data_IF_082364260347
#
_entry.id   IF_082364260347
#
_cell.length_a   1.000
_cell.length_b   1.000
_cell.length_c   1.000
_cell.angle_alpha   90.00
_cell.angle_beta   90.00
_cell.angle_gamma   90.00
#
_symmetry.space_group_name_H-M   'P 1'
#
loop_
_entity.id
_entity.type
_entity.pdbx_description
1 polymer ?
#
# COMPACT_ATOMS: atom_id res chain seq x y z
N UNK A 1 17.25 5.69 -7.46
CA UNK A 1 16.84 4.39 -8.51
C UNK A 1 15.41 4.40 -8.86
N UNK A 2 15.22 4.80 -10.28
CA UNK A 2 13.49 5.44 -10.58
C UNK A 2 13.18 4.13 -11.26
N UNK A 3 13.53 2.89 -11.67
CA UNK A 3 13.48 1.59 -12.57
C UNK A 3 11.88 1.62 -13.06
N UNK A 4 11.29 2.07 -11.60
CA UNK A 4 9.38 1.98 -12.51
C UNK A 4 9.31 3.20 -12.53
N UNK A 5 9.19 3.82 -12.49
CA UNK A 5 9.06 5.29 -12.80
C UNK A 5 9.22 5.22 -14.15
N UNK A 6 10.49 5.28 -14.81
CA UNK A 6 11.15 5.31 -16.23
C UNK A 6 10.61 4.26 -17.20
N UNK A 7 9.55 3.95 -16.54
CA UNK A 7 8.30 2.80 -17.52
C UNK A 7 7.01 3.16 -17.10
N UNK A 8 6.57 4.34 -16.48
CA UNK A 8 5.46 5.19 -16.36
C UNK A 8 4.29 4.81 -15.31
N UNK A 9 5.43 3.63 -14.30
CA UNK A 9 4.65 3.46 -13.53
C UNK A 9 4.37 4.70 -12.56
N UNK A 10 3.61 4.80 -11.52
CA UNK A 10 2.84 5.54 -10.42
C UNK A 10 3.30 4.98 -9.35
N UNK A 11 3.78 5.55 -8.10
CA UNK A 11 4.10 5.08 -6.44
C UNK A 11 2.92 5.35 -5.88
N UNK A 12 2.17 4.34 -5.58
CA UNK A 12 1.16 5.01 -4.25
C UNK A 12 1.76 4.66 -3.00
N UNK A 13 2.03 5.47 -2.13
CA UNK A 13 2.38 5.61 -0.30
C UNK A 13 1.63 6.33 0.33
N UNK A 14 1.95 6.67 1.58
CA UNK A 14 1.36 7.11 2.22
C UNK A 14 2.36 7.78 3.50
N UNK A 15 3.37 7.97 3.74
CA UNK A 15 4.57 8.58 4.56
C UNK A 15 5.16 8.00 5.77
N UNK A 16 4.04 6.86 5.69
CA UNK A 16 4.96 6.65 7.60
C UNK A 16 6.34 6.22 7.31
N UNK A 17 7.21 6.72 8.56
CA UNK A 17 8.42 5.86 8.63
C UNK A 17 8.40 4.69 8.07
N UNK A 18 10.05 4.36 7.81
CA UNK A 18 9.94 3.06 7.51
C UNK A 18 10.11 2.74 5.42
N UNK A 19 9.09 2.00 5.34
CA UNK A 19 9.02 1.60 4.04
C UNK A 19 8.42 2.37 3.26
N UNK A 20 7.18 3.58 3.41
CA UNK A 20 6.73 4.29 2.80
C UNK A 20 7.87 5.30 2.22
N UNK A 21 8.74 5.99 3.80
CA UNK A 21 9.53 7.07 3.17
C UNK A 21 10.88 6.55 2.14
N UNK A 22 10.82 4.82 2.52
CA UNK A 22 12.05 4.39 2.07
C UNK A 22 11.79 4.57 0.44
N UNK A 23 10.19 4.10 -0.49
CA UNK A 23 9.94 4.04 -1.24
C UNK A 23 9.91 5.11 -2.68
N UNK A 24 9.45 6.38 -1.05
CA UNK A 24 9.04 7.79 -1.43
C UNK A 24 10.70 8.52 -1.88
N UNK A 25 11.83 8.08 -1.45
CA UNK A 25 12.85 8.82 -1.16
C UNK A 25 13.44 7.55 -2.76
N UNK A 26 12.79 6.62 -3.29
CA UNK A 26 13.62 5.90 -4.36
C UNK A 26 12.79 6.48 -5.69
N UNK A 27 11.83 7.56 -5.49
CA UNK A 27 11.16 7.99 -6.61
C UNK A 27 11.09 9.76 -6.72
N UNK A 28 12.27 10.38 -7.18
CA UNK A 28 12.71 11.46 -7.09
C UNK A 28 11.97 12.75 -7.64
N UNK A 29 11.11 11.72 -9.00
CA UNK A 29 10.22 12.58 -9.53
C UNK A 29 8.61 12.99 -9.06
N UNK A 30 7.75 13.60 -8.88
CA UNK A 30 6.95 14.45 -8.24
C UNK A 30 6.05 13.76 -9.04
N UNK A 31 5.99 13.92 -10.48
CA UNK A 31 4.41 13.33 -11.04
C UNK A 31 4.69 11.81 -11.37
N UNK A 32 5.54 10.87 -11.00
CA UNK A 32 5.98 9.26 -10.24
C UNK A 32 5.13 9.29 -9.00
N UNK A 33 4.64 9.83 -8.23
CA UNK A 33 4.44 9.27 -6.78
C UNK A 33 2.74 10.35 -6.42
N UNK A 34 2.45 9.51 -5.78
CA UNK A 34 0.94 9.44 -5.29
C UNK A 34 0.95 9.17 -4.04
N UNK A 35 0.95 10.69 -2.96
CA UNK A 35 1.27 9.99 -1.81
C UNK A 35 -0.34 10.68 -0.55
N UNK A 36 -0.70 9.66 0.03
CA UNK A 36 -1.92 9.40 0.67
C UNK A 36 -1.61 9.72 2.36
N UNK A 37 -1.93 10.78 2.71
CA UNK A 37 -1.79 11.29 4.31
C UNK A 37 -3.15 11.10 4.89
N UNK A 38 -3.35 10.16 6.31
CA UNK A 38 -4.57 10.34 6.87
C UNK A 38 -5.01 11.52 7.41
N UNK A 39 -4.61 12.24 7.39
CA UNK A 39 -4.97 13.64 7.83
C UNK A 39 -4.11 14.87 7.51
N UNK A 40 -4.50 16.37 7.74
CA UNK A 40 -3.63 17.41 7.07
C UNK A 40 -2.30 17.59 8.55
N UNK A 41 -1.01 17.70 7.83
CA UNK A 41 -0.06 17.89 8.61
C UNK A 41 0.45 16.60 9.28
N UNK A 42 0.19 15.13 8.69
CA UNK A 42 0.74 13.81 9.06
C UNK A 42 1.83 14.10 8.21
N UNK A 43 3.04 14.16 9.25
CA UNK A 43 4.54 13.57 9.11
C UNK A 43 4.71 15.34 8.21
N UNK A 44 4.12 16.35 8.61
CA UNK A 44 4.76 17.55 7.95
C UNK A 44 4.17 17.61 6.43
N UNK A 45 3.00 17.17 6.26
CA UNK A 45 2.31 16.97 4.60
C UNK A 45 1.08 17.50 4.64
N UNK A 46 0.34 18.35 3.76
CA UNK A 46 -0.95 18.32 3.62
C UNK A 46 -1.80 17.25 2.86
N UNK A 47 -3.22 17.63 3.31
CA UNK A 47 -3.52 16.08 2.81
C UNK A 47 -4.38 16.44 1.80
N UNK A 48 -3.83 16.06 0.36
CA UNK A 48 -4.14 16.61 -0.95
C UNK A 48 -5.39 15.75 -1.47
N UNK A 49 -5.98 14.22 -0.58
CA UNK A 49 -6.70 13.34 -0.99
C UNK A 49 -7.19 13.62 0.59
N UNK A 50 -8.42 13.76 0.23
CA UNK A 50 -9.76 13.37 1.99
C UNK A 50 -9.63 12.10 1.74
N UNK A 51 -9.77 11.12 3.24
CA UNK A 51 -9.87 10.08 3.17
C UNK A 51 -11.22 10.10 2.69
N UNK A 52 -12.13 9.18 1.60
CA UNK A 52 -13.23 9.33 1.19
C UNK A 52 -14.26 8.16 2.43
N UNK A 53 -15.54 8.19 2.54
CA UNK A 53 -16.64 7.24 3.39
C UNK A 53 -15.93 6.04 3.07
N UNK A 54 -15.65 5.17 1.68
CA UNK A 54 -15.10 3.74 1.53
C UNK A 54 -14.03 3.51 2.10
N UNK A 55 -13.00 4.53 1.86
CA UNK A 55 -11.77 3.81 2.87
C UNK A 55 -11.55 3.54 3.91
N UNK A 56 -12.89 4.31 4.94
CA UNK A 56 -13.34 3.84 6.24
C UNK A 56 -13.97 2.96 6.31
N UNK A 57 -14.77 2.54 5.41
CA UNK A 57 -15.43 1.07 5.55
C UNK A 57 -14.42 0.09 5.38
N UNK A 58 -13.92 -0.09 4.56
CA UNK A 58 -12.57 -0.52 4.21
C UNK A 58 -11.87 -1.34 5.67
N UNK A 59 -12.02 -0.48 6.85
CA UNK A 59 -11.16 -0.57 7.56
C UNK A 59 -12.22 -1.53 8.38
N UNK A 60 -13.97 -1.36 8.72
CA UNK A 60 -14.47 -2.74 9.70
C UNK A 60 -14.75 -3.60 8.32
N UNK A 61 -14.09 -4.17 6.96
CA UNK A 61 -14.22 -4.90 6.20
C UNK A 61 -12.92 -5.86 6.35
N UNK A 62 -11.79 -5.16 6.31
CA UNK A 62 -10.74 -6.01 6.40
C UNK A 62 -9.74 -6.21 7.80
N UNK A 63 -10.15 -5.16 8.67
CA UNK A 63 -9.22 -5.19 10.13
C UNK A 63 -9.28 -6.37 10.94
N UNK A 64 -8.71 -6.97 11.46
CA UNK A 64 -9.34 -8.13 12.26
C UNK A 64 -10.14 -7.75 13.89
N UNK A 65 -9.97 -6.58 14.00
CA UNK A 65 -10.45 -5.83 15.09
C UNK A 65 -10.58 -4.22 15.22
N UNK A 66 -11.67 -3.99 13.86
CA UNK A 66 -11.87 -2.54 13.71
C UNK A 66 -12.09 -1.66 14.73
N UNK A 67 -12.81 -2.29 15.98
CA UNK A 67 -13.50 -1.15 16.92
C UNK A 67 -12.05 -1.36 18.22
N UNK A 68 -11.27 -1.85 18.10
CA UNK A 68 -10.24 -1.54 18.91
C UNK A 68 -9.14 -0.66 18.44
N UNK A 69 -9.51 0.15 17.26
CA UNK A 69 -8.81 1.22 16.48
C UNK A 69 -8.96 2.65 17.31
N UNK A 70 -7.88 3.09 17.86
CA UNK A 70 -8.20 4.53 18.00
C UNK A 70 -8.48 5.19 16.71
N UNK A 71 -9.14 6.19 16.74
CA UNK A 71 -9.53 7.39 16.00
C UNK A 71 -8.08 7.26 15.08
N UNK A 72 -6.98 7.66 14.85
CA UNK A 72 -5.88 7.70 14.31
C UNK A 72 -5.48 6.46 13.82
N UNK A 73 -5.34 5.18 14.21
CA UNK A 73 -5.04 4.38 13.77
C UNK A 73 -5.99 3.34 13.03
N UNK A 74 -6.90 3.96 12.94
CA UNK A 74 -8.23 3.48 12.17
C UNK A 74 -8.17 4.02 10.78
N UNK A 75 -7.72 5.33 10.81
CA UNK A 75 -7.24 6.63 9.81
C UNK A 75 -6.20 6.26 8.96
N UNK A 76 -5.39 5.61 10.01
CA UNK A 76 -3.55 4.81 8.95
C UNK A 76 -4.67 3.77 8.18
N UNK A 77 -5.22 2.60 8.56
CA UNK A 77 -5.61 1.39 7.82
C UNK A 77 -6.48 2.22 6.65
N UNK A 78 -7.55 3.41 6.87
CA UNK A 78 -8.22 3.63 5.65
C UNK A 78 -7.71 4.14 4.68
N UNK A 79 -6.34 5.35 4.82
CA UNK A 79 -5.65 5.38 3.99
C UNK A 79 -4.77 4.12 3.08
N UNK A 80 -4.44 3.75 3.88
CA UNK A 80 -4.24 2.30 3.53
C UNK A 80 -4.58 1.47 2.27
N UNK A 81 -5.83 1.92 2.22
CA UNK A 81 -7.04 1.15 0.99
C UNK A 81 -6.50 1.89 -0.07
N UNK A 82 -6.35 3.39 -0.03
CA UNK A 82 -6.36 4.67 -0.89
C UNK A 82 -5.34 3.85 -1.49
N UNK A 83 -3.82 3.31 -1.02
CA UNK A 83 -2.84 2.99 -1.74
C UNK A 83 -2.81 1.96 -2.32
N UNK A 84 -4.14 1.09 -2.37
CA UNK A 84 -4.17 0.11 -2.86
C UNK A 84 -5.40 0.34 -4.30
N UNK A 85 -6.61 1.39 -3.53
CA UNK A 85 -7.43 1.23 -4.80
C UNK A 85 -7.60 2.76 -5.56
N UNK A 86 -6.66 3.52 -4.44
CA UNK A 86 -6.62 5.17 -5.49
C UNK A 86 -7.63 5.65 -4.45
N UNK A 87 -7.95 6.87 -4.97
CA UNK A 87 -8.58 8.72 -3.99
C UNK A 87 -9.73 7.54 -4.21
N UNK A 88 -10.10 7.37 -5.50
CA UNK A 88 -11.67 6.97 -5.63
C UNK A 88 -12.13 5.69 -5.39
N UNK A 89 -11.18 4.99 -5.14
CA UNK A 89 -11.42 3.62 -4.45
C UNK A 89 -12.17 2.74 -5.58
N UNK A 90 -11.38 3.08 -6.67
CA UNK A 90 -11.86 2.16 -7.71
C UNK A 90 -11.17 1.67 -9.20
N UNK A 91 -9.69 2.13 -8.34
CA UNK A 91 -8.37 2.10 -9.41
C UNK A 91 -7.58 0.95 -8.72
N UNK A 92 -7.90 -0.24 -8.10
CA UNK A 92 -6.32 -1.30 -8.08
C UNK A 92 -5.09 -0.78 -8.74
N UNK A 93 -4.37 -0.84 -7.90
CA UNK A 93 -2.66 -0.80 -7.86
C UNK A 93 -2.09 -2.08 -8.40
N UNK A 94 -1.38 -1.82 -9.94
CA UNK A 94 -1.37 -2.96 -10.41
C UNK A 94 -0.60 -4.34 -9.55
N UNK A 95 0.37 -3.70 -8.52
CA UNK A 95 0.80 -4.74 -7.44
C UNK A 95 1.59 -3.67 -5.94
N UNK A 96 1.69 -5.05 -5.05
CA UNK A 96 2.05 -4.51 -3.79
C UNK A 96 3.62 -4.57 -3.74
N UNK A 97 4.41 -4.32 -3.71
CA UNK A 97 5.71 -4.18 -2.74
C UNK A 97 5.50 -3.78 -1.32
N UNK A 98 6.05 -4.35 -0.67
CA UNK A 98 6.30 -4.08 0.80
C UNK A 98 7.49 -5.13 1.79
N UNK A 99 7.19 -4.63 3.07
CA UNK A 99 8.13 -5.93 3.42
C UNK A 99 7.03 -6.16 4.89
N UNK A 100 7.29 -7.17 5.47
CA UNK A 100 6.67 -7.64 6.45
C UNK A 100 7.89 -8.54 7.51
N UNK A 101 7.29 -8.97 8.54
CA UNK A 101 8.38 -9.59 9.30
C UNK A 101 8.11 -10.84 8.92
N UNK A 102 7.00 -11.45 8.95
CA UNK A 102 6.33 -12.64 8.80
C UNK A 102 6.42 -13.27 7.20
N UNK A 103 6.54 -12.20 6.22
CA UNK A 103 6.57 -11.98 4.95
C UNK A 103 5.28 -12.47 4.36
N UNK A 104 4.32 -11.72 5.12
CA UNK A 104 2.92 -11.75 4.46
C UNK A 104 3.10 -11.39 3.16
N UNK A 105 1.50 -12.15 2.38
CA UNK A 105 2.01 -12.22 0.78
C UNK A 105 -0.18 -11.74 0.36
N UNK A 106 -0.37 -12.37 1.36
CA UNK A 106 -2.11 -12.74 1.20
C UNK A 106 -2.65 -12.22 2.53
N UNK A 107 -3.98 -12.79 2.12
CA UNK A 107 -5.38 -12.28 3.64
C UNK A 107 -4.94 -13.57 4.14
N UNK A 108 -4.82 -14.55 3.77
CA UNK A 108 -4.97 -16.17 4.24
C UNK A 108 -3.56 -16.02 4.98
N UNK A 109 -2.89 -15.66 4.94
CA UNK A 109 -1.17 -15.71 5.54
C UNK A 109 -1.33 -14.82 6.35
N UNK A 110 -2.04 -14.10 6.96
CA UNK A 110 -2.06 -12.33 7.72
C UNK A 110 -2.14 -12.77 9.07
N UNK A 111 -1.08 -13.08 10.12
CA UNK A 111 -0.80 -12.74 11.29
C UNK A 111 -0.61 -11.24 12.44
N UNK A 112 -0.79 -11.07 13.19
CA UNK A 112 -0.37 -10.11 14.27
C UNK A 112 0.97 -9.97 14.01
N UNK A 113 2.04 -10.61 13.39
CA UNK A 113 3.34 -10.13 13.10
C UNK A 113 3.32 -9.36 11.75
N UNK A 114 2.30 -9.19 10.82
CA UNK A 114 2.29 -9.04 9.72
C UNK A 114 2.19 -7.18 9.87
N UNK A 115 1.64 -6.98 11.33
CA UNK A 115 1.60 -4.95 11.42
C UNK A 115 0.33 -4.30 10.67
N UNK A 116 0.45 -3.54 10.62
CA UNK A 116 -0.26 -2.51 10.02
C UNK A 116 -0.45 -2.36 8.23
N UNK A 117 0.43 -2.62 8.01
CA UNK A 117 0.73 -3.57 6.46
C UNK A 117 -0.29 -4.86 6.03
N UNK A 118 -0.65 -5.49 6.87
CA UNK A 118 -1.65 -6.77 6.83
C UNK A 118 -3.29 -5.69 6.43
N UNK A 119 -3.52 -4.66 6.72
CA UNK A 119 -4.49 -4.41 6.07
C UNK A 119 -4.43 -4.13 4.29
N UNK A 120 -3.49 -3.49 3.97
CA UNK A 120 -3.43 -3.45 2.40
C UNK A 120 -3.25 -4.63 1.63
N UNK A 121 -2.78 -5.61 2.57
CA UNK A 121 -2.28 -7.02 2.04
C UNK A 121 -4.00 -7.52 1.66
N UNK A 122 -4.81 -7.34 2.60
CA UNK A 122 -6.03 -7.91 2.97
C UNK A 122 -7.27 -7.47 1.80
N UNK A 123 -6.73 -6.12 1.34
CA UNK A 123 -7.94 -5.46 0.19
C UNK A 123 -6.71 -5.89 -0.93
N UNK A 124 -5.82 -6.49 -1.01
CA UNK A 124 -5.62 -6.24 -2.05
C UNK A 124 -5.61 -7.69 -3.08
N UNK A 125 -5.44 -8.85 -1.72
CA UNK A 125 -5.69 -10.11 -1.80
C UNK A 125 -7.27 -9.88 -2.42
N UNK A 126 -8.60 -9.39 -1.79
CA UNK A 126 -9.67 -8.86 -2.32
C UNK A 126 -9.41 -8.55 -3.33
N UNK A 127 -9.45 -7.47 -4.08
CA UNK A 127 -9.13 -7.13 -5.46
C UNK A 127 -8.02 -8.75 -6.70
N UNK A 128 -7.82 -9.36 -5.93
CA UNK A 128 -6.68 -9.85 -6.68
C UNK A 128 -5.18 -9.08 -7.44
N UNK A 129 -4.96 -7.77 -6.76
CA UNK A 129 -3.82 -7.39 -6.73
C UNK A 129 -2.96 -8.39 -5.88
N UNK A 130 -1.44 -8.68 -7.12
CA UNK A 130 -0.73 -9.51 -6.47
C UNK A 130 0.42 -8.89 -5.45
N UNK A 131 0.79 -9.64 -4.52
CA UNK A 131 1.71 -8.88 -3.40
C UNK A 131 3.13 -9.72 -3.45
N UNK A 132 4.23 -8.51 -3.18
CA UNK A 132 5.67 -8.80 -3.45
C UNK A 132 6.09 -8.51 -2.19
N UNK A 133 6.55 -9.78 -0.99
CA UNK A 133 7.35 -9.44 0.16
C UNK A 133 8.49 -8.89 -0.14
N UNK A 134 9.39 -8.37 -0.15
CA UNK A 134 11.13 -8.13 -0.09
C UNK A 134 11.69 -8.99 0.84
N UNK A 135 10.63 -9.31 2.01
CA UNK A 135 11.76 -10.42 2.81
C UNK A 135 11.49 -11.80 2.47
N UNK A 136 10.72 -12.17 1.38
CA UNK A 136 10.85 -13.61 0.35
C UNK A 136 11.98 -13.21 -0.05
N UNK A 137 12.52 -14.79 0.31
CA UNK A 137 14.74 -14.14 -1.38
C UNK A 137 14.14 -14.43 -2.63
N UNK A 138 13.12 -14.77 -3.08
CA UNK A 138 12.98 -14.81 -4.13
C UNK A 138 11.83 -13.58 -4.95
N UNK A 139 11.51 -13.07 -4.16
CA UNK A 139 10.30 -11.68 -4.57
C UNK A 139 10.63 -11.14 -6.01
N UNK A 140 11.97 -10.68 -6.24
CA UNK A 140 12.20 -9.84 -7.18
C UNK A 140 11.91 -11.14 -8.59
N UNK A 141 12.33 -11.98 -8.94
CA UNK A 141 12.46 -12.86 -9.79
C UNK A 141 10.73 -13.33 -10.39
N UNK A 142 9.69 -13.47 -8.95
CA UNK A 142 9.06 -13.71 -9.30
C UNK A 142 8.06 -12.23 -9.90
N UNK A 143 8.48 -10.42 -9.35
CA UNK A 143 7.85 -9.56 -9.42
C UNK A 143 8.30 -8.84 -10.76
N UNK A 144 9.81 -9.59 -11.53
CA UNK A 144 9.77 -9.80 -12.64
C UNK A 144 8.97 -10.33 -13.85
N UNK A 145 8.77 -11.82 -13.40
CA UNK A 145 8.23 -12.70 -14.23
C UNK A 145 7.01 -11.97 -14.56
N UNK A 146 6.27 -12.03 -13.08
CA UNK A 146 4.80 -11.24 -13.37
C UNK A 146 4.67 -10.02 -14.04
N UNK A 147 5.50 -8.77 -13.65
CA UNK A 147 5.69 -7.61 -14.55
C UNK A 147 5.67 -7.73 -16.07
N UNK A 148 6.20 -8.83 -16.75
CA UNK A 148 6.44 -9.33 -18.17
C UNK A 148 5.02 -9.83 -18.77
N UNK A 149 4.53 -10.83 -17.80
CA UNK A 149 3.93 -11.74 -18.02
C UNK A 149 2.39 -11.19 -18.36
N UNK A 150 1.92 -9.79 -17.29
CA UNK A 150 0.68 -8.95 -17.09
C UNK A 150 1.08 -7.53 -18.03
N UNK A 151 2.17 -7.79 -18.51
CA UNK A 151 2.62 -6.53 -19.39
C UNK A 151 2.64 -4.85 -18.87
N UNK A 152 2.98 -5.01 -17.16
CA UNK A 152 3.17 -3.67 -16.83
C UNK A 152 4.52 -3.01 -17.49
N UNK A 153 5.30 -3.67 -17.88
CA UNK A 153 6.88 -3.06 -17.85
C UNK A 153 7.36 -3.82 -19.43
#
# INVERSE_FOLDING_TARGET
>A
MTWLADRGLVLRSGAAPGADTAFESGVDRADAKVIFVPWDGFQGRPQVFKTPPAALASVDQFHPAPQSLSRGARALMARNAMQILGHEMATPSLFVLCWTQDGCESHATRTRATGGTGQAISIASHHQVPVFNLRSPNWRDRFLAAGKEQGWF
#
